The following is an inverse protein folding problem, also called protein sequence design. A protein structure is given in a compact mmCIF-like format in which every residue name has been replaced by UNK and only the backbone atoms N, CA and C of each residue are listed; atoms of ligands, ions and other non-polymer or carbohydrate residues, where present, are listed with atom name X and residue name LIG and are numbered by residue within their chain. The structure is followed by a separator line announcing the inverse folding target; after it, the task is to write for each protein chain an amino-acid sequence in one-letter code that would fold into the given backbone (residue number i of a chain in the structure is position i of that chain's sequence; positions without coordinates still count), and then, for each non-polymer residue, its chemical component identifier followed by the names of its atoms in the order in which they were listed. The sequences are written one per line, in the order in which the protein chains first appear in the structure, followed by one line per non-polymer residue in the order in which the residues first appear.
data_IF_436167083105
#
_entry.id   IF_436167083105
#
_cell.length_a   1.000
_cell.length_b   1.000
_cell.length_c   1.000
_cell.angle_alpha   90.00
_cell.angle_beta   90.00
_cell.angle_gamma   90.00
#
_symmetry.space_group_name_H-M   'P 1'
#
loop_
_entity.id
_entity.type
_entity.pdbx_description
1 polymer ?
#
# COMPACT_ATOMS: atom_id res chain seq x y z
N UNK A 1 16.18 15.36 -3.05
CA UNK A 1 16.46 14.94 -1.92
C UNK A 1 15.18 13.94 -1.81
N UNK A 2 14.93 12.59 -1.32
CA UNK A 2 14.19 11.89 -2.06
C UNK A 2 13.01 12.21 -0.59
N UNK A 3 11.47 11.94 -1.08
CA UNK A 3 10.99 12.31 -0.51
C UNK A 3 10.22 11.52 0.90
N UNK A 4 10.22 11.68 2.22
CA UNK A 4 9.75 10.74 2.99
C UNK A 4 8.08 10.04 3.18
N UNK A 5 7.63 9.38 3.65
CA UNK A 5 6.37 8.79 3.81
C UNK A 5 5.51 9.90 5.01
N UNK A 6 4.67 9.90 5.07
CA UNK A 6 3.35 10.48 5.28
C UNK A 6 3.76 9.74 6.82
N UNK A 7 3.74 11.00 8.15
CA UNK A 7 3.75 10.13 9.27
C UNK A 7 3.12 9.01 9.58
N UNK A 8 3.30 8.12 10.10
CA UNK A 8 2.68 6.89 10.47
C UNK A 8 1.96 7.10 11.13
N UNK A 9 1.63 7.62 11.98
CA UNK A 9 0.29 7.78 13.09
C UNK A 9 -0.88 8.21 11.79
N UNK A 10 -0.70 9.17 10.94
CA UNK A 10 -1.93 9.74 10.10
C UNK A 10 -1.79 8.70 9.54
N UNK A 11 -0.92 7.42 8.99
CA UNK A 11 -1.27 6.67 8.05
C UNK A 11 -2.14 5.26 8.72
N UNK A 12 -1.63 5.43 9.33
CA UNK A 12 -2.18 4.28 10.42
C UNK A 12 -3.61 4.37 11.11
N UNK A 13 -4.09 5.38 11.37
CA UNK A 13 -5.72 6.33 11.80
C UNK A 13 -6.49 6.22 10.69
N UNK A 14 -5.57 6.66 9.34
CA UNK A 14 -6.59 6.63 8.11
C UNK A 14 -6.80 5.73 7.67
N UNK A 15 -6.08 4.45 8.49
CA UNK A 15 -6.43 3.20 7.37
C UNK A 15 -7.85 2.85 7.36
N UNK A 16 -8.35 2.70 5.87
CA UNK A 16 -9.71 2.35 5.43
C UNK A 16 -9.97 0.71 6.17
N UNK A 17 -11.36 0.91 6.48
CA UNK A 17 -12.08 -0.46 6.32
C UNK A 17 -12.42 -1.15 5.35
N UNK A 18 -12.51 -2.52 5.01
CA UNK A 18 -12.21 -3.35 4.07
C UNK A 18 -13.52 -2.45 3.02
N UNK A 19 -15.00 -2.25 3.66
CA UNK A 19 -15.68 -1.69 3.00
C UNK A 19 -15.61 -0.29 2.55
N UNK A 20 -14.92 0.42 3.05
CA UNK A 20 -15.07 1.88 2.82
C UNK A 20 -14.01 1.77 1.61
N UNK A 21 -12.48 0.61 1.41
CA UNK A 21 -11.57 0.37 0.45
C UNK A 21 -12.79 0.31 -1.01
N UNK A 22 -13.37 -0.72 -0.57
CA UNK A 22 -14.42 -1.13 -1.40
C UNK A 22 -15.21 0.01 -1.97
N UNK A 23 -15.99 0.67 -1.77
CA UNK A 23 -16.89 2.07 -1.60
C UNK A 23 -15.72 2.75 -3.07
N UNK A 24 -14.82 2.71 -2.54
CA UNK A 24 -13.59 3.84 -3.27
C UNK A 24 -13.84 3.60 -4.96
N UNK A 25 -13.50 2.32 -5.31
CA UNK A 25 -13.88 2.23 -6.65
C UNK A 25 -15.44 1.85 -6.95
N UNK A 26 -16.41 1.80 -6.71
CA UNK A 26 -17.60 2.04 -6.79
C UNK A 26 -18.18 2.01 -8.30
N UNK A 27 -17.15 3.08 -8.89
CA UNK A 27 -17.75 3.81 -10.34
C UNK A 27 -17.09 3.03 -11.30
N UNK A 28 -16.14 1.87 -11.04
CA UNK A 28 -15.68 1.66 -11.89
C UNK A 28 -15.95 0.11 -12.56
N UNK A 29 -16.04 -0.38 -13.36
CA UNK A 29 -16.26 -1.28 -14.12
C UNK A 29 -15.99 -2.69 -13.92
N UNK A 30 -14.37 -2.56 -13.35
CA UNK A 30 -13.17 -3.67 -13.87
C UNK A 30 -12.90 -3.50 -12.17
N UNK A 31 -13.88 -2.88 -11.05
CA UNK A 31 -13.91 -3.12 -9.77
C UNK A 31 -14.45 -4.26 -9.26
N UNK A 32 -15.62 -4.72 -9.65
CA UNK A 32 -16.73 -5.99 -9.09
C UNK A 32 -15.67 -7.48 -9.64
N UNK A 33 -14.63 -6.80 -10.24
CA UNK A 33 -13.09 -7.95 -10.33
C UNK A 33 -12.02 -7.67 -9.30
N UNK A 34 -11.86 -6.80 -9.13
CA UNK A 34 -10.95 -6.56 -7.52
C UNK A 34 -11.25 -6.85 -6.90
N UNK A 35 -11.14 -8.21 -6.35
CA UNK A 35 -11.41 -8.66 -4.97
C UNK A 35 -10.34 -8.02 -3.77
N UNK A 36 -9.24 -7.58 -4.32
CA UNK A 36 -7.95 -6.80 -3.79
C UNK A 36 -8.16 -5.69 -3.60
N UNK A 37 -8.15 -5.01 -2.01
CA UNK A 37 -8.19 -3.59 -1.75
C UNK A 37 -6.62 -3.17 -1.36
N UNK A 38 -5.73 -4.07 -1.28
CA UNK A 38 -4.82 -3.70 -0.63
C UNK A 38 -3.79 -2.46 -0.81
N UNK A 39 -3.79 -2.50 -2.36
CA UNK A 39 -3.44 -1.19 -2.98
C UNK A 39 -4.11 0.04 -2.62
N UNK A 40 -5.66 -0.26 -2.75
CA UNK A 40 -6.53 0.88 -2.66
C UNK A 40 -6.23 1.70 -0.85
N UNK A 41 -6.20 0.79 0.01
CA UNK A 41 -6.38 0.76 1.61
C UNK A 41 -5.34 1.69 1.34
N UNK A 42 -3.49 1.54 0.89
CA UNK A 42 -2.29 2.21 1.13
C UNK A 42 -2.24 3.72 0.16
N UNK A 43 -2.96 3.12 -0.65
CA UNK A 43 -3.42 4.52 -1.40
C UNK A 43 -4.26 5.30 -0.89
N UNK A 44 -5.43 5.26 -0.19
CA UNK A 44 -6.22 5.88 0.90
C UNK A 44 -5.51 6.74 1.75
N UNK A 45 -4.28 6.32 2.59
CA UNK A 45 -3.63 6.60 3.21
C UNK A 45 -2.62 7.43 2.98
N UNK A 46 -2.23 7.70 1.90
CA UNK A 46 -1.36 8.50 1.27
C UNK A 46 -2.14 10.04 0.65
N UNK A 47 -3.06 9.49 0.22
CA UNK A 47 -3.96 10.36 -0.06
C UNK A 47 -4.81 11.33 0.98
N UNK A 48 -4.83 10.73 2.01
CA UNK A 48 -5.54 11.70 3.17
C UNK A 48 -4.59 12.18 3.94
N UNK A 49 -3.67 11.48 4.39
CA UNK A 49 -2.04 11.90 4.58
C UNK A 49 -1.37 13.10 4.08
N UNK A 50 -1.83 13.70 3.42
CA UNK A 50 -1.08 15.35 2.31
C UNK A 50 -0.17 14.35 1.19
N UNK A 51 -0.33 13.20 0.78
CA UNK A 51 0.20 13.07 -0.06
C UNK A 51 -0.63 12.52 -1.66
N UNK A 52 -1.64 13.05 -1.92
CA UNK A 52 -1.97 12.89 -2.96
C UNK A 52 -1.60 12.06 -4.20
N UNK A 53 -1.73 11.09 -5.03
CA UNK A 53 -1.33 10.32 -5.82
C UNK A 53 -1.98 10.90 -7.43
N UNK A 54 -0.88 11.78 -8.15
CA UNK A 54 -1.13 11.92 -9.33
C UNK A 54 -2.42 11.22 -10.00
N UNK A 55 -3.29 11.54 -10.87
CA UNK A 55 -3.52 11.12 -12.18
C UNK A 55 -2.05 10.94 -12.99
N UNK A 56 -2.81 9.24 -13.56
CA UNK A 56 -1.07 8.74 -14.12
C UNK A 56 0.26 8.68 -13.81
N UNK A 57 0.20 8.85 -12.25
CA UNK A 57 1.57 8.71 -11.83
C UNK A 57 2.68 7.50 -12.82
N UNK A 58 3.46 8.51 -12.87
CA UNK A 58 4.91 7.81 -13.27
C UNK A 58 4.62 6.89 -14.85
N UNK A 59 3.37 7.00 -15.29
CA UNK A 59 3.14 5.87 -16.37
C UNK A 59 1.69 4.93 -15.95
N UNK A 60 1.47 4.75 -14.22
CA UNK A 60 1.01 3.67 -13.94
C UNK A 60 -0.28 3.70 -13.84
N UNK A 61 -1.11 2.58 -13.40
CA UNK A 61 -2.82 2.53 -13.73
C UNK A 61 -3.42 3.21 -12.69
N UNK A 62 -3.95 4.45 -12.54
CA UNK A 62 -4.05 5.10 -11.61
C UNK A 62 -5.68 5.30 -11.60
N UNK A 63 -6.57 5.38 -10.92
CA UNK A 63 -8.10 4.65 -10.85
C UNK A 63 -8.66 6.21 -10.20
N UNK A 64 -9.60 6.68 -10.64
CA UNK A 64 -9.93 7.77 -9.84
C UNK A 64 -11.38 7.48 -8.89
N UNK A 65 -11.17 7.41 -7.81
CA UNK A 65 -12.27 7.02 -7.08
C UNK A 65 -13.33 8.23 -6.83
N UNK A 66 -14.22 8.00 -5.65
CA UNK A 66 -15.81 8.54 -5.94
C UNK A 66 -15.47 10.13 -4.91
N UNK A 67 -14.00 9.93 -4.67
CA UNK A 67 -13.74 11.48 -3.70
C UNK A 67 -13.22 12.21 -4.39
N UNK A 68 -12.59 11.71 -6.15
CA UNK A 68 -12.14 12.50 -7.33
C UNK A 68 -10.33 12.52 -6.62
N UNK A 69 -10.27 11.87 -5.80
CA UNK A 69 -8.33 11.14 -5.58
C UNK A 69 -8.40 9.88 -6.52
N UNK A 70 -6.51 9.60 -6.71
CA UNK A 70 -6.50 8.86 -7.30
C UNK A 70 -5.88 7.45 -6.53
N UNK A 71 -6.24 6.06 -7.36
CA UNK A 71 -5.72 5.20 -6.30
C UNK A 71 -5.16 4.09 -7.00
N UNK A 72 -4.29 3.22 -6.64
CA UNK A 72 -3.70 2.22 -7.13
C UNK A 72 -4.16 1.06 -6.66
N UNK A 73 -4.69 0.26 -7.88
CA UNK A 73 -5.60 -1.28 -7.03
C UNK A 73 -4.41 -1.98 -6.52
N UNK A 74 -3.72 -1.87 -7.90
CA UNK A 74 -2.76 -2.94 -7.64
C UNK A 74 -1.31 -3.33 -6.99
N UNK A 75 -1.08 -4.15 -6.28
CA UNK A 75 0.07 -4.32 -5.54
C UNK A 75 1.42 -3.84 -5.95
N UNK A 76 1.54 -4.05 -7.39
CA UNK A 76 2.83 -3.69 -8.01
C UNK A 76 2.91 -2.25 -8.41
N UNK A 77 1.89 -1.69 -8.92
CA UNK A 77 1.74 -0.12 -9.11
C UNK A 77 1.94 0.61 -7.41
N UNK A 78 1.47 -0.04 -6.62
CA UNK A 78 1.40 0.60 -5.30
C UNK A 78 3.48 0.32 -5.59
N UNK A 79 3.90 -0.73 -5.18
CA UNK A 79 5.28 -0.82 -5.15
C UNK A 79 6.06 0.00 -5.59
N UNK A 80 5.86 0.26 -6.82
CA UNK A 80 6.54 1.04 -8.07
C UNK A 80 6.68 2.13 -7.72
N UNK A 81 5.21 2.91 -7.47
CA UNK A 81 4.62 3.90 -6.91
C UNK A 81 5.99 4.81 -5.79
N UNK A 82 5.79 3.76 -4.47
CA UNK A 82 6.82 3.94 -3.86
C UNK A 82 8.16 4.13 -3.95
N UNK A 83 8.49 2.97 -4.63
CA UNK A 83 9.98 3.32 -5.15
C UNK A 83 10.18 4.42 -5.61
N UNK A 84 9.62 5.15 -6.36
CA UNK A 84 9.54 6.42 -7.72
C UNK A 84 9.55 7.79 -6.80
N UNK A 85 8.48 7.63 -5.47
CA UNK A 85 8.10 8.76 -5.10
C UNK A 85 8.79 8.58 -3.88
N UNK A 86 9.55 8.14 -3.17
CA UNK A 86 9.72 7.81 -1.47
C UNK A 86 11.38 7.04 -1.77
N UNK A 87 11.89 7.35 -0.63
CA UNK A 87 13.21 6.13 -0.44
C UNK A 87 13.01 5.41 -0.40
N UNK A 88 14.03 4.50 -1.17
CA UNK A 88 14.38 2.91 -2.38
C UNK A 88 13.58 2.20 -0.69
N UNK A 89 12.97 1.27 -1.09
CA UNK A 89 12.71 0.28 0.46
C UNK A 89 13.55 -0.87 0.53
N UNK A 90 13.96 -1.19 1.79
CA UNK A 90 14.38 -2.11 2.46
C UNK A 90 14.06 -3.10 1.93
N UNK A 91 15.21 -4.20 1.48
CA UNK A 91 14.55 -5.24 1.51
C UNK A 91 14.64 -6.13 2.46
N UNK A 92 13.73 -6.79 3.14
CA UNK A 92 13.62 -7.48 4.72
C UNK A 92 13.33 -9.11 4.82
N UNK A 93 13.88 -9.61 5.11
CA UNK A 93 14.17 -11.53 5.13
C UNK A 93 13.28 -11.65 6.19
N UNK A 94 12.70 -11.29 6.97
CA UNK A 94 11.82 -11.63 8.33
C UNK A 94 10.86 -11.04 9.13
N UNK A 95 10.31 -11.78 9.73
CA UNK A 95 9.57 -10.05 10.53
C UNK A 95 10.20 -9.52 12.12
N UNK A 96 11.64 -10.14 11.85
CA UNK A 96 12.42 -9.55 13.01
C UNK A 96 12.84 -8.46 12.70
N UNK A 97 13.25 -8.76 11.42
CA UNK A 97 14.09 -7.03 10.34
C UNK A 97 13.30 -5.84 10.08
N UNK A 98 12.06 -6.49 10.69
CA UNK A 98 11.21 -4.89 11.19
C UNK A 98 10.30 -4.63 12.22
N UNK A 99 10.58 -5.72 13.30
CA UNK A 99 10.57 -5.73 14.91
C UNK A 99 10.64 -4.13 15.28
N UNK A 100 8.89 -3.65 15.79
CA UNK A 100 9.84 -2.23 16.60
C UNK A 100 9.58 -1.38 15.52
N UNK A 101 9.77 -1.31 14.25
CA UNK A 101 9.82 0.08 13.19
C UNK A 101 8.61 -0.16 12.24
N UNK A 102 8.00 0.96 12.13
CA UNK A 102 6.78 1.21 11.57
C UNK A 102 7.14 1.88 9.88
N UNK A 103 5.85 1.43 9.43
CA UNK A 103 5.82 1.70 8.12
C UNK A 103 5.21 0.99 6.72
N UNK A 104 5.22 1.01 5.56
CA UNK A 104 4.53 0.36 4.46
C UNK A 104 5.20 -1.02 4.31
N UNK A 105 4.70 -2.45 4.60
CA UNK A 105 5.37 -3.42 3.96
C UNK A 105 4.61 -3.99 2.87
N UNK A 106 5.62 -4.85 1.97
CA UNK A 106 4.68 -5.19 0.67
C UNK A 106 5.81 -6.58 0.49
N UNK A 107 4.50 -7.58 0.24
CA UNK A 107 5.23 -9.26 0.12
C UNK A 107 4.96 -9.43 -1.33
N UNK A 108 6.24 -9.65 -1.79
CA UNK A 108 5.64 -9.93 -3.95
C UNK A 108 6.25 -11.74 -4.17
N UNK A 109 5.03 -12.16 -4.53
CA UNK A 109 5.26 -13.56 -4.53
C UNK A 109 4.71 -14.08 -3.86
N UNK A 110 4.53 -15.51 -4.15
CA UNK A 110 4.35 -16.66 -2.94
C UNK A 110 2.45 -16.68 -2.38
N UNK A 111 1.78 -16.32 -3.48
CA UNK A 111 0.55 -16.23 -3.84
C UNK A 111 0.00 -17.16 -4.90
N UNK A 112 -0.98 -17.94 -4.84
CA UNK A 112 -1.74 -18.31 -5.88
C UNK A 112 -2.11 -18.07 -7.14
N UNK A 113 -3.42 -16.37 -6.72
CA UNK A 113 -3.95 -15.60 -7.21
C UNK A 113 -3.90 -14.54 -7.41
N UNK A 114 -2.94 -13.84 -6.66
CA UNK A 114 -2.59 -12.50 -6.39
C UNK A 114 -1.11 -12.51 -7.03
N UNK A 115 -0.60 -11.24 -7.23
CA UNK A 115 0.91 -10.96 -7.33
C UNK A 115 1.68 -10.49 -6.07
N UNK A 116 0.59 -10.64 -5.05
CA UNK A 116 1.22 -9.61 -3.55
C UNK A 116 0.39 -8.75 -2.37
N UNK A 117 0.68 -8.69 -1.63
CA UNK A 117 0.44 -7.84 -0.82
C UNK A 117 0.85 -6.84 0.05
N UNK A 118 0.34 -5.98 0.31
CA UNK A 118 0.75 -4.48 0.85
C UNK A 118 0.16 -3.86 1.46
N UNK A 119 0.78 -3.86 2.92
CA UNK A 119 -0.03 -2.88 4.29
C UNK A 119 0.63 -2.00 5.00
N UNK A 120 0.16 -1.53 5.70
CA UNK A 120 0.44 -0.53 6.96
C UNK A 120 1.22 -1.60 7.93
N UNK A 121 2.42 -1.27 8.50
CA UNK A 121 2.73 -2.60 9.50
C UNK A 121 3.39 -1.52 10.73
N UNK A 122 3.39 -1.67 12.00
CA UNK A 122 3.21 -0.49 13.02
C UNK A 122 4.15 -1.45 14.39
N UNK A 123 5.26 -2.23 13.74
CA UNK A 123 6.06 -2.95 14.88
C UNK A 123 5.86 -3.98 15.31
N UNK A 124 4.49 -4.06 15.55
CA UNK A 124 4.01 -5.50 15.95
C UNK A 124 3.09 -6.22 15.26
N UNK A 125 2.32 -5.64 14.19
CA UNK A 125 1.46 -6.22 13.48
C UNK A 125 0.88 -5.15 12.08
N UNK A 126 0.40 -6.24 11.11
CA UNK A 126 0.16 -5.62 9.90
C UNK A 126 -1.39 -4.40 10.40
N UNK A 127 -2.13 -3.55 9.54
CA UNK A 127 -2.89 -2.63 9.93
C UNK A 127 -4.15 -4.09 9.08
N UNK A 128 -4.37 -5.08 8.48
CA UNK A 128 -5.02 -5.73 7.83
C UNK A 128 -4.08 -7.26 8.14
N UNK A 129 -3.35 -7.62 7.41
CA UNK A 129 -2.35 -9.19 7.51
C UNK A 129 -0.73 -8.83 6.92
N UNK A 130 -0.41 -9.37 7.47
CA UNK A 130 0.77 -10.08 7.27
C UNK A 130 1.19 -11.02 6.84
N UNK A 131 1.98 -11.24 5.79
CA UNK A 131 2.23 -12.92 5.22
C UNK A 131 4.04 -13.07 4.98
N UNK A 132 4.15 -13.09 6.13
CA UNK A 132 5.81 -13.74 6.44
C UNK A 132 5.91 -15.17 6.48
N UNK A 133 6.51 -15.87 6.15
CA UNK A 133 6.82 -17.05 5.78
C UNK A 133 5.99 -17.56 4.65
N UNK A 134 5.61 -16.92 3.56
CA UNK A 134 4.72 -17.27 2.43
C UNK A 134 5.53 -17.28 1.23
N UNK A 135 7.26 -17.26 1.59
CA UNK A 135 7.53 -17.50 0.64
C UNK A 135 7.81 -16.39 -0.58
N UNK A 136 7.61 -15.25 0.05
CA UNK A 136 7.28 -13.77 -0.68
C UNK A 136 8.61 -13.00 -0.21
N UNK A 137 8.95 -12.05 -0.95
CA UNK A 137 10.09 -11.16 -1.32
C UNK A 137 9.65 -10.11 -0.77
N UNK A 138 10.29 -9.65 0.84
CA UNK A 138 9.63 -8.59 1.48
C UNK A 138 10.38 -6.85 1.09
N UNK A 139 9.45 -6.21 0.96
CA UNK A 139 10.15 -4.70 1.35
C UNK A 139 9.30 -3.54 1.84
N UNK A 140 10.21 -3.41 2.56
CA UNK A 140 9.84 -1.91 3.77
C UNK A 140 10.02 -0.61 3.49
N UNK A 141 9.23 0.14 3.89
CA UNK A 141 9.52 1.57 3.50
C UNK A 141 9.63 1.84 4.96
N UNK A 142 10.31 2.64 5.73
CA UNK A 142 9.95 3.17 7.27
C UNK A 142 8.95 4.81 6.89
N UNK A 143 8.29 4.48 8.09
CA UNK A 143 7.98 6.37 8.38
C UNK A 143 7.91 6.25 9.71
N UNK A 144 8.52 7.63 9.86
CA UNK A 144 8.92 8.22 11.58
C UNK A 144 6.92 8.00 12.22
#
# INVERSE_FOLDING_TARGET
MTRQLPPFDHMWGSYPTYAKALSMGAGLKQWSRLKNTCGVRVSYCLNYCGHPIPAHAFGLRTWKGVDNKYYLPWMRDVEVYLARAYAPAERVGSQHDVSGRRGVIAFEGGFASVTGHVDLWNGSQAANNAYFGYGSTMFFWEAD
#
